data_IF_128699902419
#
_entry.id   IF_128699902419
#
_cell.length_a   1.000
_cell.length_b   1.000
_cell.length_c   1.000
_cell.angle_alpha   90.00
_cell.angle_beta   90.00
_cell.angle_gamma   90.00
#
_symmetry.space_group_name_H-M   'P 1'
#
loop_
_entity.id
_entity.type
_entity.pdbx_description
1 polymer ?
#
# COMPACT_ATOMS: atom_id res chain seq x y z
N UNK A 1 -0.12 -5.85 12.46
CA UNK A 1 1.43 -6.23 13.40
C UNK A 1 1.72 -7.74 13.78
N UNK A 2 0.50 -8.02 14.92
CA UNK A 2 0.93 -9.90 15.14
C UNK A 2 1.23 -10.81 14.05
N UNK A 3 0.39 -10.49 13.04
CA UNK A 3 0.67 -11.64 11.82
C UNK A 3 2.03 -11.11 10.78
N UNK A 4 2.32 -9.78 10.68
CA UNK A 4 3.36 -9.63 10.19
C UNK A 4 4.89 -10.03 11.05
N UNK A 5 4.75 -9.63 12.38
CA UNK A 5 5.58 -10.17 13.67
C UNK A 5 5.19 -12.06 13.24
N UNK A 6 4.65 -12.70 13.02
CA UNK A 6 4.20 -14.07 12.48
C UNK A 6 5.32 -14.53 11.22
N UNK A 7 5.08 -13.98 10.54
CA UNK A 7 5.76 -13.72 9.03
C UNK A 7 7.43 -13.66 9.45
N UNK A 8 7.75 -12.39 9.82
CA UNK A 8 9.25 -12.79 10.77
C UNK A 8 9.49 -13.55 11.40
N UNK A 9 8.70 -13.94 12.26
CA UNK A 9 8.93 -15.28 13.05
C UNK A 9 9.51 -15.87 12.17
N UNK A 10 8.13 -16.87 11.24
CA UNK A 10 8.42 -18.04 10.62
C UNK A 10 9.64 -17.64 9.78
N UNK A 11 10.17 -16.69 9.36
CA UNK A 11 11.29 -16.76 8.12
C UNK A 11 12.16 -16.80 8.67
N UNK A 12 12.69 -15.90 10.39
CA UNK A 12 14.17 -16.29 10.92
C UNK A 12 14.14 -17.32 12.02
N UNK A 13 13.23 -18.09 12.25
CA UNK A 13 13.10 -19.53 12.64
C UNK A 13 13.45 -20.05 11.46
N UNK A 14 13.25 -20.17 10.25
CA UNK A 14 13.03 -20.99 9.17
C UNK A 14 14.43 -20.87 8.71
N UNK A 15 14.72 -19.70 8.42
CA UNK A 15 16.10 -19.64 7.49
C UNK A 15 17.30 -20.50 9.17
N UNK A 16 17.11 -19.82 10.09
CA UNK A 16 17.76 -20.01 11.36
C UNK A 16 18.41 -21.98 11.58
N UNK A 17 17.14 -22.91 11.35
CA UNK A 17 17.17 -24.04 10.99
C UNK A 17 17.49 -24.56 10.17
N UNK A 18 17.35 -24.19 8.70
CA UNK A 18 17.80 -24.76 7.64
C UNK A 18 19.55 -24.29 7.89
N UNK A 19 20.08 -23.62 8.14
CA UNK A 19 21.26 -23.16 8.37
C UNK A 19 21.81 -23.61 8.99
N UNK A 20 21.84 -24.02 10.33
CA UNK A 20 22.05 -24.76 11.43
C UNK A 20 21.90 -26.25 11.29
N UNK A 21 20.79 -26.80 10.35
CA UNK A 21 21.22 -28.39 10.21
C UNK A 21 21.74 -28.55 8.81
N UNK A 22 22.01 -27.46 7.70
CA UNK A 22 22.79 -27.76 6.99
C UNK A 22 24.83 -27.76 7.82
N UNK A 23 24.95 -26.59 8.72
CA UNK A 23 26.27 -26.71 8.92
C UNK A 23 26.46 -28.10 10.17
N UNK A 24 25.59 -28.48 10.28
CA UNK A 24 25.51 -29.69 11.25
C UNK A 24 25.81 -31.10 10.68
N UNK A 25 24.90 -31.47 9.62
CA UNK A 25 24.53 -31.83 8.59
C UNK A 25 26.29 -31.96 7.50
N UNK A 26 26.93 -31.07 7.14
CA UNK A 26 28.53 -30.62 6.78
C UNK A 26 29.46 -31.12 7.82
N UNK A 27 29.36 -30.67 9.02
CA UNK A 27 30.27 -31.21 9.93
C UNK A 27 30.13 -32.91 10.30
N UNK A 28 29.47 -33.01 10.18
CA UNK A 28 29.17 -34.94 10.35
C UNK A 28 29.89 -35.50 9.13
N UNK A 29 29.22 -34.81 8.01
CA UNK A 29 29.97 -35.15 6.50
C UNK A 29 31.67 -35.64 6.22
N UNK A 30 32.01 -34.05 6.85
CA UNK A 30 33.32 -34.19 7.05
C UNK A 30 34.23 -34.66 7.82
N UNK A 31 33.42 -35.33 8.96
CA UNK A 31 33.90 -36.09 9.68
C UNK A 31 33.77 -37.95 9.38
N UNK A 32 32.63 -37.89 8.57
CA UNK A 32 32.52 -39.32 8.12
C UNK A 32 33.69 -39.78 6.64
N UNK A 33 33.85 -38.20 6.28
CA UNK A 33 34.62 -38.48 5.01
C UNK A 33 36.42 -38.50 5.67
N UNK A 34 37.20 -38.23 6.58
CA UNK A 34 38.35 -37.49 6.76
C UNK A 34 38.99 -38.31 7.85
N UNK A 35 37.60 -38.28 8.95
CA UNK A 35 38.30 -38.89 10.43
C UNK A 35 37.42 -39.64 10.70
N UNK A 36 36.57 -40.99 10.11
CA UNK A 36 35.55 -42.21 10.37
C UNK A 36 36.02 -42.85 11.39
N UNK A 37 35.04 -42.65 12.44
CA UNK A 37 35.25 -43.86 13.33
C UNK A 37 34.52 -44.68 13.28
N UNK A 38 34.49 -45.96 13.21
CA UNK A 38 33.22 -47.03 13.05
C UNK A 38 32.75 -47.20 14.24
N UNK A 39 33.42 -47.10 15.30
CA UNK A 39 32.54 -46.92 17.08
C UNK A 39 31.12 -46.11 16.88
N UNK A 40 30.98 -45.11 15.88
CA UNK A 40 30.50 -43.94 16.01
C UNK A 40 29.54 -44.09 15.05
N UNK A 41 29.28 -45.50 14.41
CA UNK A 41 28.53 -45.41 13.13
C UNK A 41 27.17 -45.29 13.60
N UNK A 42 26.80 -45.29 14.47
CA UNK A 42 25.20 -45.32 14.99
C UNK A 42 25.05 -43.87 14.98
N UNK A 43 25.86 -42.98 15.61
CA UNK A 43 26.10 -41.31 16.07
C UNK A 43 25.43 -40.92 14.74
N UNK A 44 26.35 -41.23 14.03
CA UNK A 44 26.32 -40.61 12.65
C UNK A 44 24.84 -40.75 11.54
N UNK A 45 24.89 -42.26 11.80
CA UNK A 45 22.96 -42.06 11.02
C UNK A 45 22.09 -41.59 12.15
N UNK A 46 22.22 -41.45 12.90
CA UNK A 46 21.01 -40.47 14.23
C UNK A 46 21.27 -39.44 13.93
N UNK A 47 22.37 -38.76 13.48
CA UNK A 47 23.05 -37.68 13.41
C UNK A 47 22.50 -36.89 12.29
N UNK A 48 22.48 -37.78 10.83
CA UNK A 48 21.95 -37.33 9.69
C UNK A 48 20.43 -36.93 9.90
N UNK A 49 19.75 -38.26 10.14
CA UNK A 49 18.48 -38.45 10.38
C UNK A 49 18.09 -36.82 11.47
N UNK A 50 18.69 -36.60 12.56
CA UNK A 50 18.36 -35.51 13.09
C UNK A 50 18.55 -34.28 12.20
N UNK A 51 19.93 -34.06 11.45
CA UNK A 51 20.07 -32.61 10.83
C UNK A 51 18.70 -32.86 9.15
N UNK A 52 18.23 -33.99 9.06
CA UNK A 52 17.58 -34.03 7.72
C UNK A 52 16.14 -33.53 8.56
N UNK A 53 15.63 -33.97 9.84
CA UNK A 53 14.53 -33.28 10.56
C UNK A 53 14.22 -31.55 10.78
N UNK A 54 15.40 -31.34 11.67
CA UNK A 54 15.89 -30.03 11.43
C UNK A 54 15.69 -28.89 9.92
N UNK A 55 16.07 -29.35 9.08
CA UNK A 55 16.34 -28.79 8.08
C UNK A 55 14.75 -29.03 7.23
N UNK A 56 14.11 -30.05 7.29
CA UNK A 56 12.68 -30.28 6.53
C UNK A 56 11.76 -29.09 7.69
N UNK A 57 12.00 -29.10 8.88
CA UNK A 57 11.23 -28.52 9.82
C UNK A 57 11.57 -26.76 9.22
N UNK A 58 12.93 -26.73 9.21
CA UNK A 58 13.26 -24.70 8.48
C UNK A 58 12.39 -25.02 7.35
N UNK A 59 12.40 -25.76 6.65
CA UNK A 59 11.40 -25.50 5.30
C UNK A 59 10.36 -25.39 5.04
N UNK A 60 9.46 -26.01 6.06
CA UNK A 60 8.06 -26.30 6.73
C UNK A 60 8.10 -24.61 6.87
N UNK A 61 8.82 -23.88 7.92
CA UNK A 61 8.54 -22.65 8.45
C UNK A 61 8.84 -21.46 7.98
N UNK A 62 9.69 -21.46 6.10
CA UNK A 62 9.78 -20.92 5.32
C UNK A 62 8.38 -20.76 4.48
N UNK A 63 7.86 -21.89 3.96
CA UNK A 63 6.92 -21.80 3.69
C UNK A 63 5.70 -21.41 4.01
N UNK A 64 5.68 -21.25 5.37
CA UNK A 64 4.60 -20.53 6.23
C UNK A 64 4.87 -19.18 6.22
N UNK A 65 6.37 -18.65 6.42
CA UNK A 65 6.72 -17.40 6.10
C UNK A 65 5.87 -16.35 4.94
N UNK A 66 6.50 -17.87 3.59
CA UNK A 66 6.57 -17.39 1.89
C UNK A 66 4.41 -17.43 1.84
N UNK A 67 3.77 -18.36 2.56
CA UNK A 67 2.36 -18.09 2.45
C UNK A 67 1.85 -17.28 3.20
N UNK A 68 2.28 -16.41 4.43
CA UNK A 68 1.97 -15.18 5.14
C UNK A 68 2.28 -14.57 3.73
N UNK A 69 3.54 -13.74 3.68
CA UNK A 69 3.92 -12.98 2.58
C UNK A 69 2.79 -12.97 1.50
N UNK A 70 2.45 -14.32 0.76
CA UNK A 70 1.58 -14.47 -0.54
C UNK A 70 0.19 -13.84 -0.09
N UNK A 71 -0.31 -14.22 1.09
CA UNK A 71 -1.52 -13.28 1.51
C UNK A 71 -2.00 -12.24 1.99
N UNK A 72 -0.51 -11.32 2.41
CA UNK A 72 -0.91 -10.24 2.96
C UNK A 72 -0.93 -9.39 1.76
N UNK A 73 0.49 -9.97 0.66
CA UNK A 73 0.72 -9.16 -0.22
C UNK A 73 0.11 -9.63 -1.50
N UNK A 74 -0.96 -9.86 -1.43
CA UNK A 74 -2.10 -11.03 -2.70
C UNK A 74 -2.42 -9.96 -3.70
N UNK A 75 -2.64 -8.25 -2.53
CA UNK A 75 -4.00 -7.18 -3.18
C UNK A 75 -2.17 -6.23 -4.10
N UNK A 76 -0.96 -6.49 -3.98
CA UNK A 76 0.49 -5.95 -4.54
C UNK A 76 0.45 -6.80 -5.96
N UNK A 77 1.39 -5.85 -6.83
CA UNK A 77 1.79 -6.18 -7.77
C UNK A 77 3.24 -6.32 -7.66
N UNK A 78 3.97 -7.71 -8.36
CA UNK A 78 5.34 -7.77 -7.99
C UNK A 78 6.48 -6.63 -7.15
N UNK A 79 6.38 -5.32 -8.22
CA UNK A 79 7.48 -4.46 -7.94
C UNK A 79 7.02 -3.42 -7.25
N UNK A 80 4.91 -3.53 -7.01
CA UNK A 80 4.94 -2.87 -5.67
C UNK A 80 4.91 -3.52 -4.17
N UNK A 81 5.79 -4.52 -4.05
CA UNK A 81 5.65 -5.43 -3.11
C UNK A 81 7.09 -5.09 -2.09
N UNK A 82 7.91 -4.91 -3.16
CA UNK A 82 9.50 -4.38 -2.78
C UNK A 82 9.44 -2.97 -2.65
N UNK A 83 8.65 -1.92 -3.37
CA UNK A 83 8.77 -0.88 -2.42
C UNK A 83 7.97 -0.69 -1.51
N UNK A 84 6.75 -1.56 -1.09
CA UNK A 84 5.79 -1.48 0.44
C UNK A 84 6.74 -1.68 1.32
N UNK A 85 7.76 -3.03 1.22
CA UNK A 85 9.03 -3.51 2.06
C UNK A 85 9.81 -2.45 2.39
N UNK A 86 10.29 -1.65 1.49
CA UNK A 86 11.11 -0.91 1.34
C UNK A 86 10.30 0.52 2.62
N UNK A 87 9.32 1.04 1.95
CA UNK A 87 8.85 2.10 2.83
C UNK A 87 8.46 1.71 4.85
N UNK A 88 8.46 -0.05 4.94
CA UNK A 88 8.21 -0.01 6.15
C UNK A 88 9.16 0.22 6.88
N UNK A 89 10.40 0.34 6.29
CA UNK A 89 11.37 0.55 7.05
C UNK A 89 11.90 2.37 7.72
N UNK A 90 12.16 2.89 6.97
CA UNK A 90 11.83 4.09 6.57
C UNK A 90 10.76 5.33 6.56
N UNK A 91 9.61 4.90 5.93
CA UNK A 91 8.55 5.82 5.43
C UNK A 91 7.17 5.56 6.40
N UNK A 92 7.45 5.28 7.35
CA UNK A 92 5.86 5.57 8.22
C UNK A 92 5.79 6.10 8.76
N UNK A 93 3.88 6.65 8.51
CA UNK A 93 3.53 8.06 8.38
C UNK A 93 2.94 8.12 10.07
N UNK A 94 1.82 6.84 10.08
CA UNK A 94 1.06 6.70 10.79
C UNK A 94 1.31 5.26 11.50
N UNK A 95 1.53 4.94 12.48
CA UNK A 95 1.43 3.84 13.11
C UNK A 95 0.35 3.29 14.22
N UNK A 96 -0.79 2.42 14.61
CA UNK A 96 -0.87 2.14 15.46
C UNK A 96 -0.84 0.73 15.73
N UNK A 97 -0.54 0.26 17.26
CA UNK A 97 0.40 -0.39 17.39
C UNK A 97 -0.35 -1.97 16.89
N UNK A 98 0.01 -2.65 16.61
CA UNK A 98 -0.18 -4.46 16.17
C UNK A 98 -1.33 -4.40 15.20
N UNK A 99 -2.00 -2.90 14.61
CA UNK A 99 -3.21 -3.19 14.10
C UNK A 99 -2.87 -2.20 12.51
N UNK A 100 -2.92 -1.12 12.17
CA UNK A 100 -2.34 -0.52 11.13
C UNK A 100 -0.96 0.14 11.16
N UNK A 101 -0.22 0.32 10.00
CA UNK A 101 0.63 0.93 9.39
C UNK A 101 0.24 1.87 7.91
N UNK A 102 0.43 2.94 7.90
CA UNK A 102 0.39 3.55 7.00
C UNK A 102 1.92 4.12 6.51
N UNK A 103 2.09 3.90 5.29
CA UNK A 103 3.56 4.58 4.67
C UNK A 103 3.23 5.32 3.91
N UNK A 104 4.24 6.16 3.00
CA UNK A 104 4.18 7.12 2.27
C UNK A 104 3.12 6.92 0.60
N UNK A 105 3.01 5.51 0.75
CA UNK A 105 2.30 5.64 -0.78
C UNK A 105 1.41 3.87 0.04
N UNK A 106 1.77 2.77 0.67
CA UNK A 106 0.34 1.85 1.18
C UNK A 106 -0.13 2.29 2.57
N UNK A 107 -1.04 1.72 2.61
CA UNK A 107 -2.00 1.40 3.90
C UNK A 107 -2.32 0.09 4.11
N UNK A 108 -1.79 -0.51 5.09
CA UNK A 108 -1.68 -1.94 5.71
C UNK A 108 -2.66 -2.14 6.73
N UNK A 109 -3.69 -2.73 6.64
CA UNK A 109 -5.05 -2.45 7.60
C UNK A 109 -5.42 -3.63 7.91
N UNK A 110 -6.07 -4.37 9.36
CA UNK A 110 -6.88 -5.67 9.51
C UNK A 110 -8.42 -5.84 8.96
N UNK A 111 -8.39 -6.64 8.00
CA UNK A 111 -9.51 -7.25 7.00
C UNK A 111 -10.74 -7.64 7.71
N UNK A 112 -11.79 -7.31 8.22
CA UNK A 112 -12.76 -8.48 8.99
C UNK A 112 -13.09 -9.17 7.84
N UNK A 113 -13.48 -9.05 6.42
CA UNK A 113 -13.92 -9.91 6.31
C UNK A 113 -12.70 -10.81 5.14
N UNK A 114 -11.93 -10.47 5.10
CA UNK A 114 -10.30 -10.90 4.61
C UNK A 114 -9.83 -12.44 5.72
N UNK A 115 -10.40 -12.10 7.02
CA UNK A 115 -9.67 -12.80 8.10
C UNK A 115 -7.62 -12.62 8.07
N UNK A 116 -7.61 -11.51 7.31
CA UNK A 116 -6.03 -11.73 6.97
C UNK A 116 -5.83 -10.09 7.33
N UNK A 117 -4.74 -9.56 7.13
CA UNK A 117 -4.53 -8.25 6.87
C UNK A 117 -4.24 -7.66 5.46
N UNK A 118 -4.93 -6.49 5.01
CA UNK A 118 -4.81 -6.13 3.39
C UNK A 118 -3.98 -5.27 3.53
N UNK A 119 -3.13 -4.74 2.25
CA UNK A 119 -2.86 -4.02 2.06
C UNK A 119 -3.26 -3.18 0.64
N UNK A 120 -3.23 -1.73 0.73
CA UNK A 120 -4.01 -0.82 -0.14
C UNK A 120 -2.99 0.00 -0.68
N UNK A 121 -2.44 -0.09 -1.59
CA UNK A 121 -2.13 1.30 -2.36
C UNK A 121 -2.86 2.47 -2.27
N UNK A 122 -2.37 3.07 -1.65
CA UNK A 122 -3.44 4.74 -1.38
C UNK A 122 -3.72 5.34 -3.26
N UNK A 123 -2.73 5.29 -3.70
CA UNK A 123 -3.73 5.78 -5.22
C UNK A 123 -4.55 5.10 -5.71
N UNK A 124 -4.56 3.81 -5.13
CA UNK A 124 -5.94 3.24 -5.82
C UNK A 124 -7.61 2.90 -4.82
N UNK A 125 -7.21 3.58 -3.98
CA UNK A 125 -8.12 4.56 -2.72
C UNK A 125 -9.48 5.23 -3.34
N UNK A 126 -10.32 4.50 -3.74
CA UNK A 126 -11.38 6.14 -3.51
C UNK A 126 -12.46 6.16 -2.74
N UNK A 127 -12.47 6.00 -1.67
CA UNK A 127 -13.37 6.15 -1.02
C UNK A 127 -12.68 5.50 0.88
N UNK A 128 -12.80 6.27 1.61
CA UNK A 128 -13.08 5.88 3.32
C UNK A 128 -13.87 6.80 4.28
N UNK A 129 -14.67 5.66 4.30
CA UNK A 129 -15.69 6.09 5.69
C UNK A 129 -15.73 5.94 7.00
N UNK A 130 -15.72 6.60 7.68
CA UNK A 130 -16.02 5.88 9.09
C UNK A 130 -17.48 6.00 9.33
N UNK A 131 -17.93 4.49 9.97
CA UNK A 131 -19.59 4.66 10.46
C UNK A 131 -19.17 5.63 11.86
N UNK A 132 -20.46 6.43 11.62
CA UNK A 132 -20.55 6.73 13.58
C UNK A 132 -20.12 6.33 14.78
N UNK A 133 -19.29 6.35 14.85
CA UNK A 133 -19.15 5.34 16.28
C UNK A 133 -18.78 6.59 16.95
N UNK A 134 -18.71 7.79 16.72
CA UNK A 134 -19.02 8.84 17.73
C UNK A 134 -19.32 9.05 19.07
N UNK A 135 -19.85 8.21 19.00
CA UNK A 135 -20.80 8.08 20.67
C UNK A 135 -20.49 7.02 21.61
N UNK A 136 -19.42 6.32 22.00
CA UNK A 136 -19.05 5.23 23.05
C UNK A 136 -17.59 5.29 23.32
N UNK A 137 -16.79 5.96 24.14
CA UNK A 137 -15.31 6.42 25.17
C UNK A 137 -15.49 5.09 25.05
N UNK A 138 -16.29 3.71 25.73
CA UNK A 138 -16.07 2.45 25.65
C UNK A 138 -16.08 1.56 24.55
N UNK A 139 -15.85 2.31 23.20
CA UNK A 139 -16.19 1.43 22.41
C UNK A 139 -14.55 0.50 22.23
N UNK A 140 -14.77 -0.84 22.28
CA UNK A 140 -13.63 -1.70 22.02
C UNK A 140 -13.60 -2.47 20.75
N UNK A 141 -14.16 -2.08 19.79
CA UNK A 141 -14.08 -2.12 18.32
C UNK A 141 -14.66 -1.24 17.53
N UNK A 142 -13.77 -0.14 16.31
CA UNK A 142 -14.47 0.58 15.57
C UNK A 142 -13.79 0.22 14.42
N UNK A 143 -14.67 0.58 13.32
CA UNK A 143 -14.76 0.55 11.84
C UNK A 143 -14.83 1.44 11.01
N UNK A 144 -13.89 1.21 10.08
CA UNK A 144 -14.07 1.96 8.64
C UNK A 144 -13.61 1.24 7.52
N UNK A 145 -14.82 1.66 6.69
CA UNK A 145 -14.91 1.09 5.64
C UNK A 145 -14.25 1.84 4.54
N UNK A 146 -13.06 1.01 3.63
CA UNK A 146 -12.25 1.44 2.64
C UNK A 146 -12.91 1.19 0.76
N UNK A 147 -13.11 1.56 0.24
CA UNK A 147 -13.28 1.00 -1.14
C UNK A 147 -11.62 1.10 -1.77
N UNK A 148 -11.66 0.29 -3.19
CA UNK A 148 -10.31 0.07 -3.99
C UNK A 148 -10.86 1.02 -5.61
N UNK A 149 -10.23 1.24 -6.74
CA UNK A 149 -10.99 1.45 -7.42
C UNK A 149 -11.60 0.44 -8.36
N UNK A 150 -11.09 -0.99 -7.46
CA UNK A 150 -12.43 -1.99 -8.42
C UNK A 150 -13.93 -2.18 -7.68
N UNK A 151 -14.52 -0.89 -6.70
CA UNK A 151 -14.94 -0.39 -6.51
C UNK A 151 -15.35 -2.06 -5.02
N UNK A 152 -14.49 -2.37 -4.43
CA UNK A 152 -14.51 -3.84 -3.28
C UNK A 152 -14.34 -2.43 -2.37
N UNK A 153 -14.98 -3.08 -0.98
CA UNK A 153 -15.38 -2.58 -0.12
C UNK A 153 -14.52 -3.53 1.08
N UNK A 154 -13.73 -3.12 2.03
CA UNK A 154 -12.97 -3.71 3.02
C UNK A 154 -13.26 -3.29 4.37
N UNK A 155 -13.92 -3.93 4.90
CA UNK A 155 -13.83 -2.87 6.38
C UNK A 155 -12.95 -3.33 7.33
N UNK A 156 -12.58 -2.09 7.76
CA UNK A 156 -11.00 -2.32 8.86
C UNK A 156 -11.55 -2.17 10.47
N UNK A 157 -11.39 -3.49 11.05
CA UNK A 157 -11.44 -3.68 12.35
C UNK A 157 -10.23 -3.21 13.06
N UNK A 158 -10.71 -2.38 14.19
CA UNK A 158 -9.87 -1.64 15.27
C UNK A 158 -10.37 -2.07 16.28
N UNK A 159 -9.19 -2.55 16.92
CA UNK A 159 -9.79 -3.34 18.28
C UNK A 159 -9.26 -2.62 19.67
N UNK A 160 -9.54 -2.94 21.01
CA UNK A 160 -8.89 -2.73 21.75
C UNK A 160 -9.11 -1.44 22.73
N UNK A 161 -8.48 -1.01 23.72
CA UNK A 161 -9.20 0.16 24.60
C UNK A 161 -8.11 1.27 23.79
N UNK A 162 -9.25 2.18 23.62
CA UNK A 162 -8.65 3.27 22.61
C UNK A 162 -9.42 3.11 21.22
N UNK A 163 -9.60 2.38 20.58
CA UNK A 163 -10.11 1.93 19.22
C UNK A 163 -10.38 2.98 18.48
N UNK A 164 -11.44 3.89 19.28
CA UNK A 164 -12.45 4.81 18.86
C UNK A 164 -11.48 6.21 17.80
N UNK A 165 -10.52 6.52 19.33
CA UNK A 165 -9.48 7.53 18.52
C UNK A 165 -8.75 7.05 18.20
N UNK A 166 -7.82 5.48 17.80
CA UNK A 166 -6.88 5.38 17.00
C UNK A 166 -7.98 5.45 15.17
N UNK A 167 -8.90 4.89 15.41
CA UNK A 167 -9.89 4.85 14.03
C UNK A 167 -9.92 6.16 14.05
N UNK A 168 -10.16 7.21 14.65
CA UNK A 168 -10.37 8.35 14.68
C UNK A 168 -8.99 9.72 14.15
N UNK A 169 -7.87 8.75 14.12
CA UNK A 169 -6.20 9.77 14.36
C UNK A 169 -6.18 8.66 12.61
N UNK A 170 -6.46 7.83 12.37
CA UNK A 170 -6.25 6.64 10.67
C UNK A 170 -7.43 7.66 9.62
N UNK A 171 -8.68 7.97 10.23
CA UNK A 171 -9.35 8.65 9.20
C UNK A 171 -8.91 10.07 9.04
N UNK A 172 -9.01 10.85 10.13
CA UNK A 172 -8.50 11.82 10.13
C UNK A 172 -7.32 12.13 9.29
N UNK A 173 -5.90 10.98 9.31
CA UNK A 173 -5.19 11.05 8.77
C UNK A 173 -5.03 11.01 6.84
N UNK A 174 -6.08 10.19 7.08
CA UNK A 174 -6.59 9.51 5.34
C UNK A 174 -7.43 10.51 4.92
N UNK A 175 -8.32 11.20 5.79
CA UNK A 175 -9.08 12.44 5.12
C UNK A 175 -7.98 13.71 4.70
N UNK A 176 -7.18 14.06 5.32
CA UNK A 176 -6.14 15.43 5.52
C UNK A 176 -4.99 14.87 4.17
N UNK A 177 -4.46 13.64 4.52
CA UNK A 177 -3.29 13.03 3.04
C UNK A 177 -3.65 12.24 1.93
N UNK A 178 -5.20 12.61 1.27
CA UNK A 178 -5.96 12.25 0.44
C UNK A 178 -7.12 12.97 0.02
N UNK A 179 -7.12 14.17 0.23
CA UNK A 179 -8.59 14.71 0.03
C UNK A 179 -9.32 14.53 -1.35
N UNK A 180 -8.87 14.08 -2.42
CA UNK A 180 -9.59 13.72 -3.36
C UNK A 180 -10.16 12.39 -3.66
N UNK A 181 -9.98 11.77 -2.43
CA UNK A 181 -11.36 10.63 -1.90
C UNK A 181 -12.64 10.59 -1.29
N UNK A 182 -13.77 10.09 -1.93
CA UNK A 182 -14.88 9.88 -0.99
C UNK A 182 -14.80 9.81 1.07
N UNK A 183 -15.31 11.35 1.25
CA UNK A 183 -15.21 10.63 3.01
C UNK A 183 -16.82 11.16 3.51
N UNK A 184 -17.49 11.92 3.00
CA UNK A 184 -19.26 12.74 3.78
C UNK A 184 -19.72 11.62 3.59
N UNK A 185 -19.86 11.59 2.05
CA UNK A 185 -21.96 10.98 1.77
C UNK A 185 -21.37 9.67 1.77
N UNK A 186 -21.49 8.91 2.41
CA UNK A 186 -21.45 6.91 2.31
C UNK A 186 -23.17 6.98 1.48
N UNK A 187 -24.11 7.04 1.40
CA UNK A 187 -25.10 6.73 1.13
C UNK A 187 -25.00 7.07 -0.51
N UNK A 188 -24.92 8.87 -1.18
CA UNK A 188 -24.69 8.99 -2.11
C UNK A 188 -23.77 8.00 -2.91
N UNK A 189 -22.41 7.91 -1.67
CA UNK A 189 -21.33 7.20 -2.94
C UNK A 189 -21.70 5.87 -3.25
N UNK A 190 -22.73 4.97 -2.42
CA UNK A 190 -23.51 4.05 -2.48
C UNK A 190 -24.21 4.03 -3.83
N UNK A 191 -24.99 5.31 -3.69
CA UNK A 191 -26.10 5.45 -5.07
C UNK A 191 -25.49 5.25 -6.33
N UNK A 192 -24.24 6.17 -6.41
CA UNK A 192 -23.54 6.47 -7.88
C UNK A 192 -22.76 5.08 -7.90
N UNK A 193 -22.60 4.44 -6.98
CA UNK A 193 -21.60 2.99 -7.40
C UNK A 193 -22.28 2.22 -8.85
N UNK A 194 -23.47 2.12 -7.81
CA UNK A 194 -24.92 1.10 -8.46
C UNK A 194 -24.93 1.32 -9.55
N UNK A 195 -25.03 2.86 -10.33
CA UNK A 195 -25.58 3.04 -11.49
C UNK A 195 -24.64 2.65 -12.43
N UNK A 196 -24.72 1.79 -13.67
CA UNK A 196 -23.98 1.36 -14.96
C UNK A 196 -23.61 3.32 -15.71
N UNK A 197 -22.38 2.76 -15.94
CA UNK A 197 -21.01 3.87 -16.43
C UNK A 197 -20.73 4.77 -15.87
N UNK A 198 -21.31 5.19 -14.21
CA UNK A 198 -20.74 6.07 -13.74
C UNK A 198 -18.93 5.41 -13.07
N UNK A 199 -18.95 4.18 -12.31
CA UNK A 199 -17.79 4.15 -12.18
C UNK A 199 -16.34 4.44 -12.67
N UNK A 200 -16.92 4.77 -14.11
CA UNK A 200 -15.45 5.04 -14.93
C UNK A 200 -15.28 6.01 -14.74
N UNK A 201 -16.34 7.06 -14.25
CA UNK A 201 -16.13 8.49 -14.25
C UNK A 201 -15.76 9.07 -13.10
N UNK A 202 -16.28 8.30 -12.26
CA UNK A 202 -15.90 8.17 -10.77
C UNK A 202 -13.97 8.30 -10.64
N UNK A 203 -13.55 7.21 -11.28
CA UNK A 203 -12.24 6.75 -11.24
C UNK A 203 -11.42 8.05 -12.33
N UNK A 204 -11.42 8.36 -13.12
CA UNK A 204 -11.11 9.69 -14.42
C UNK A 204 -11.09 10.93 -13.23
N UNK A 205 -12.01 11.18 -12.68
CA UNK A 205 -12.44 12.63 -11.69
C UNK A 205 -11.72 12.23 -10.45
N UNK A 206 -11.37 11.41 -10.09
CA UNK A 206 -10.51 11.22 -8.84
C UNK A 206 -8.86 11.00 -9.05
N UNK A 207 -8.41 10.53 -10.39
CA UNK A 207 -7.45 10.58 -11.01
C UNK A 207 -7.21 11.74 -11.57
N UNK A 208 -7.95 12.65 -11.76
CA UNK A 208 -7.51 14.05 -12.14
C UNK A 208 -7.34 14.93 -10.76
N UNK A 209 -8.07 14.80 -10.05
CA UNK A 209 -8.10 15.55 -8.84
C UNK A 209 -6.96 15.38 -7.79
N UNK A 210 -6.17 14.10 -8.08
CA UNK A 210 -4.74 13.60 -7.01
C UNK A 210 -4.11 14.18 -8.32
N UNK A 211 -4.35 14.39 -9.43
CA UNK A 211 -2.92 14.94 -10.46
C UNK A 211 -2.87 15.90 -10.20
N UNK A 212 -3.90 17.12 -10.14
CA UNK A 212 -3.92 18.49 -9.44
C UNK A 212 -3.23 18.18 -8.23
N UNK A 213 -3.48 17.77 -7.16
CA UNK A 213 -3.08 18.30 -5.68
C UNK A 213 -1.83 17.90 -5.83
N UNK A 214 -1.24 16.45 -6.24
CA UNK A 214 0.42 16.03 -6.54
C UNK A 214 0.90 17.17 -7.00
N UNK A 215 0.54 17.90 -8.20
CA UNK A 215 1.36 18.87 -9.03
C UNK A 215 1.89 19.91 -8.57
N UNK A 216 0.93 20.40 -7.43
CA UNK A 216 0.37 21.76 -6.63
C UNK A 216 -0.27 22.76 -8.12
N UNK A 217 -0.86 21.63 -8.81
CA UNK A 217 -1.81 22.77 -9.99
C UNK A 217 -2.99 23.49 -9.52
N UNK A 218 -2.19 24.66 -9.92
CA UNK A 218 -3.70 25.86 -9.55
C UNK A 218 -4.13 26.55 -10.75
N UNK A 219 -5.40 26.49 -11.17
CA UNK A 219 -6.34 26.68 -11.85
C UNK A 219 -6.19 27.93 -12.14
N UNK A 220 -5.25 28.54 -11.11
CA UNK A 220 -5.43 30.36 -11.39
C UNK A 220 -4.00 30.40 -12.25
N UNK A 221 -2.80 29.90 -12.41
CA UNK A 221 -1.67 30.20 -13.01
C UNK A 221 -2.33 30.22 -15.01
N UNK A 222 -3.14 28.61 -15.02
CA UNK A 222 -3.31 28.63 -16.56
C UNK A 222 -4.43 29.42 -16.74
N UNK A 223 -5.39 30.43 -15.85
CA UNK A 223 -6.31 31.29 -16.54
C UNK A 223 -5.14 32.12 -16.30
N UNK A 224 -4.31 32.73 -15.65
CA UNK A 224 -3.12 34.07 -16.09
C UNK A 224 -2.31 33.77 -17.41
N UNK A 225 -2.10 32.42 -17.33
CA UNK A 225 -1.28 32.08 -18.96
C UNK A 225 -2.32 32.30 -19.99
N UNK A 226 -3.16 31.58 -19.79
CA UNK A 226 -4.52 32.23 -20.88
C UNK A 226 -4.80 33.60 -20.97
N UNK A 227 -4.75 34.59 -20.04
CA UNK A 227 -5.11 36.00 -20.21
C UNK A 227 -4.35 36.91 -20.78
N UNK A 228 -2.61 36.20 -20.39
CA UNK A 228 -1.60 36.59 -20.58
C UNK A 228 -1.25 36.33 -22.06
N UNK A 229 -1.56 35.22 -22.48
CA UNK A 229 -1.02 34.95 -23.92
C UNK A 229 -2.57 36.20 -24.90
N UNK A 230 -3.54 35.90 -24.77
CA UNK A 230 -4.54 36.02 -25.37
C UNK A 230 -4.26 38.19 -25.44
N UNK A 231 -3.78 38.26 -23.88
CA UNK A 231 -3.70 40.05 -24.34
C UNK A 231 -2.18 40.33 -24.75
N UNK A 232 -1.51 39.74 -24.83
CA UNK A 232 -0.21 39.59 -25.94
C UNK A 232 -0.69 39.46 -27.61
N UNK A 233 -1.58 38.35 -27.83
CA UNK A 233 -2.45 38.38 -29.16
C UNK A 233 -2.97 39.91 -29.60
N UNK A 234 -3.91 40.21 -28.39
CA UNK A 234 -4.09 41.68 -28.93
C UNK A 234 -3.43 42.81 -28.68
N UNK A 235 -2.16 42.52 -28.14
CA UNK A 235 -0.95 43.94 -27.83
C UNK A 235 -0.40 43.68 -29.43
N UNK A 236 -0.30 42.52 -29.61
CA UNK A 236 0.16 42.59 -31.27
C UNK A 236 -0.87 42.62 -32.62
N UNK A 237 -2.25 42.39 -32.50
CA UNK A 237 -3.09 42.76 -33.46
C UNK A 237 -3.25 44.12 -33.04
N UNK A 238 -2.79 44.99 -32.27
CA UNK A 238 -3.39 46.21 -31.70
C UNK A 238 -2.02 47.54 -32.13
N UNK A 239 -0.94 46.54 -32.91
CA UNK A 239 0.27 47.29 -32.82
C UNK A 239 -0.13 47.81 -34.27
N UNK A 240 0.54 49.37 -34.53
CA UNK A 240 0.50 49.78 -35.89
C UNK A 240 1.24 49.87 -36.51
N UNK A 241 2.79 48.98 -36.57
CA UNK A 241 3.21 48.36 -37.70
C UNK A 241 2.91 47.29 -38.15
N UNK A 242 1.68 46.07 -37.59
CA UNK A 242 1.55 44.93 -37.78
C UNK A 242 -0.03 45.14 -39.25
N UNK A 243 -0.71 46.40 -38.69
CA UNK A 243 -1.78 46.88 -39.23
C UNK A 243 -1.65 47.70 -40.51
N UNK A 244 -0.22 48.32 -40.80
CA UNK A 244 0.74 48.56 -41.47
C UNK A 244 1.11 47.91 -42.86
N UNK A 245 1.55 46.42 -42.50
CA UNK A 245 1.96 45.31 -43.49
C UNK A 245 0.77 44.78 -43.64
N UNK A 246 -0.49 44.88 -42.99
CA UNK A 246 -1.42 44.18 -43.96
C UNK A 246 -2.06 44.82 -44.86
N UNK A 247 -2.14 46.13 -44.32
CA UNK A 247 -2.61 47.43 -45.61
C UNK A 247 -1.71 47.52 -46.88
N UNK A 248 -0.36 47.31 -46.48
CA UNK A 248 0.45 47.57 -47.59
C UNK A 248 0.65 45.70 -48.50
N UNK A 249 0.13 44.97 -47.97
CA UNK A 249 0.25 43.45 -48.81
C UNK A 249 -1.11 43.57 -49.33
N UNK A 250 -2.43 44.02 -49.37
CA UNK A 250 -2.88 43.84 -49.88
C UNK A 250 -3.33 45.35 -51.05
N UNK A 251 -2.25 45.61 -51.04
CA UNK A 251 -2.25 46.50 -52.48
C UNK A 251 -1.13 45.93 -53.50
N UNK A 252 -0.29 44.73 -53.69
CA UNK A 252 -0.09 44.39 -54.47
C UNK A 252 -0.72 43.39 -55.28
N UNK A 253 -1.37 43.54 -56.45
CA UNK A 253 -1.68 43.14 -57.55
C UNK A 253 -0.91 42.12 -58.25
#
# INVERSE_FOLDING_TARGET
MLKLKNYFFHLVAGTLMVLFGAGIFQAILLEMLKEYDSASKLAYVCGLIACAGIILYGVYELMQAFNYERRILKSLEPGERHEFVSELSDGVELSIPGQVVMTRHYLLVPARNMSFVHVFAKNRMIGCFQADVHKEEAATEAQIVIYDTDFKSVNVDIRGNGSSDAAGRLYSKICTGMPWIFHEDYDSFLAQIRRSGYRRKLIKQMTDARIRYESGYDSESEAEEELEAMTQDVRERLNPESLLKRFSSKKSK
#
